data_IF_798380214282
#
_entry.id   IF_798380214282
#
_cell.length_a   1.000
_cell.length_b   1.000
_cell.length_c   1.000
_cell.angle_alpha   90.00
_cell.angle_beta   90.00
_cell.angle_gamma   90.00
#
_symmetry.space_group_name_H-M   'P 1'
#
loop_
_entity.id
_entity.type
_entity.pdbx_description
1 polymer ?
#
# COMPACT_ATOMS: atom_id res chain seq x y z
N UNK A 1 -22.87 -2.33 -20.82
CA UNK A 1 -21.73 -1.49 -19.86
C UNK A 1 -20.82 -0.36 -21.30
N UNK A 2 -20.41 -1.13 -21.78
CA UNK A 2 -19.14 -0.54 -22.76
C UNK A 2 -20.09 0.98 -23.83
N UNK A 3 -20.98 0.10 -24.27
CA UNK A 3 -21.94 0.95 -24.54
C UNK A 3 -21.84 2.86 -24.09
N UNK A 4 -22.84 2.28 -22.98
CA UNK A 4 -23.14 3.48 -22.20
C UNK A 4 -21.55 4.06 -21.87
N UNK A 5 -20.53 3.63 -21.95
CA UNK A 5 -19.45 4.19 -21.13
C UNK A 5 -19.22 5.11 -22.00
N UNK A 6 -19.02 4.43 -23.37
CA UNK A 6 -18.81 5.46 -24.25
C UNK A 6 -19.74 6.34 -24.54
N UNK A 7 -21.01 6.55 -24.32
CA UNK A 7 -22.30 7.56 -24.43
C UNK A 7 -21.71 8.68 -23.33
N UNK A 8 -21.43 7.83 -22.38
CA UNK A 8 -21.16 9.17 -20.55
C UNK A 8 -20.04 9.91 -21.44
N UNK A 9 -19.03 9.61 -21.83
CA UNK A 9 -17.38 10.39 -22.21
C UNK A 9 -18.03 11.22 -23.41
N UNK A 10 -19.03 11.05 -23.89
CA UNK A 10 -19.13 12.40 -25.09
C UNK A 10 -20.28 13.43 -24.29
N UNK A 11 -20.90 12.93 -23.47
CA UNK A 11 -21.94 13.98 -22.32
C UNK A 11 -20.98 15.14 -21.64
N UNK A 12 -19.59 14.10 -21.10
CA UNK A 12 -18.82 14.79 -20.10
C UNK A 12 -18.08 15.77 -21.31
N UNK A 13 -17.61 15.80 -22.11
CA UNK A 13 -16.46 16.60 -22.97
C UNK A 13 -17.76 17.55 -23.37
N UNK A 14 -19.41 17.36 -23.66
CA UNK A 14 -19.78 18.20 -24.01
C UNK A 14 -20.46 19.04 -22.58
N UNK A 15 -20.77 18.77 -21.51
CA UNK A 15 -20.41 19.49 -20.34
C UNK A 15 -19.30 20.24 -19.69
N UNK A 16 -18.32 20.18 -20.52
CA UNK A 16 -16.64 20.34 -19.62
C UNK A 16 -16.65 19.77 -18.60
N UNK A 17 -16.94 18.48 -17.96
CA UNK A 17 -16.12 18.18 -16.55
C UNK A 17 -15.18 17.27 -17.44
N UNK A 18 -13.90 17.85 -16.20
CA UNK A 18 -12.78 17.73 -16.06
C UNK A 18 -12.46 16.56 -14.73
N UNK A 19 -11.83 15.49 -14.95
CA UNK A 19 -11.45 15.20 -14.00
C UNK A 19 -11.29 15.71 -12.12
N UNK A 20 -10.23 16.49 -12.67
CA UNK A 20 -10.25 17.48 -11.75
C UNK A 20 -11.17 18.39 -11.13
N UNK A 21 -12.11 18.57 -11.64
CA UNK A 21 -14.15 18.54 -11.21
C UNK A 21 -14.49 17.43 -10.47
N UNK A 22 -13.69 16.31 -10.25
CA UNK A 22 -14.49 14.87 -9.63
C UNK A 22 -13.48 14.63 -8.67
N UNK A 23 -12.43 14.67 -8.63
CA UNK A 23 -10.69 14.13 -8.48
C UNK A 23 -10.18 15.17 -7.44
N UNK A 24 -11.38 15.13 -6.40
CA UNK A 24 -11.69 16.27 -4.89
C UNK A 24 -10.84 15.80 -4.46
N UNK A 25 -10.39 16.11 -2.73
CA UNK A 25 -9.80 15.97 -1.46
C UNK A 25 -10.94 14.84 -1.10
N UNK A 26 -11.99 15.23 -0.94
CA UNK A 26 -13.30 14.70 -0.77
C UNK A 26 -13.39 12.86 -1.36
N UNK A 27 -13.15 13.20 -2.80
CA UNK A 27 -13.42 11.88 -3.29
C UNK A 27 -12.19 10.94 -3.18
N UNK A 28 -10.98 11.66 -2.82
CA UNK A 28 -10.06 10.59 -2.53
C UNK A 28 -9.87 9.68 -1.00
N UNK A 29 -10.97 10.63 -0.12
CA UNK A 29 -11.19 10.29 1.02
C UNK A 29 -12.16 9.17 1.20
N UNK A 30 -13.11 9.53 0.03
CA UNK A 30 -14.12 8.35 -0.22
C UNK A 30 -13.58 7.56 -1.03
N UNK A 31 -12.21 7.45 -1.53
CA UNK A 31 -12.00 6.18 -1.81
C UNK A 31 -11.15 5.43 -1.14
N UNK A 32 -10.18 5.95 -0.04
CA UNK A 32 -9.87 5.51 1.17
C UNK A 32 -10.88 4.63 1.96
N UNK A 33 -11.84 5.16 2.15
CA UNK A 33 -13.47 4.61 3.03
C UNK A 33 -13.56 3.23 1.60
N UNK A 34 -13.42 3.46 0.87
CA UNK A 34 -14.23 2.45 0.00
C UNK A 34 -13.07 1.46 -0.28
N UNK A 35 -12.19 1.46 -0.29
CA UNK A 35 -10.64 0.57 -0.29
C UNK A 35 -10.47 -0.37 1.65
N UNK A 36 -10.75 0.51 2.44
CA UNK A 36 -10.93 -0.13 3.72
C UNK A 36 -12.35 -0.82 3.45
N UNK A 37 -13.35 -0.48 3.16
CA UNK A 37 -14.90 -1.61 3.43
C UNK A 37 -15.08 -2.56 2.41
N UNK A 38 -14.30 -2.53 1.21
CA UNK A 38 -13.76 -3.51 0.38
C UNK A 38 -12.67 -4.84 0.78
N UNK A 39 -11.98 -4.08 1.50
CA UNK A 39 -10.64 -4.97 1.85
C UNK A 39 -9.63 -4.47 0.54
N UNK A 40 -9.47 -3.60 -0.06
CA UNK A 40 -9.09 -3.37 -0.97
C UNK A 40 -6.78 -3.47 -1.00
N UNK A 41 -6.51 -3.49 -2.36
CA UNK A 41 -5.22 -3.52 -2.34
C UNK A 41 -4.46 -2.54 -1.57
N UNK A 42 -3.30 -2.35 -0.74
CA UNK A 42 -2.34 -1.71 -0.64
C UNK A 42 -1.73 -1.07 -1.68
N UNK A 43 -1.31 -1.20 -3.15
CA UNK A 43 -1.19 -0.73 -4.12
C UNK A 43 -1.87 0.72 -4.21
N UNK A 44 -3.36 0.55 -3.80
CA UNK A 44 -4.12 1.62 -3.31
C UNK A 44 -2.99 3.17 -2.96
N UNK A 45 -2.68 2.96 -2.26
CA UNK A 45 -1.89 3.73 -1.37
C UNK A 45 -0.90 4.43 -2.13
N UNK A 46 -0.29 4.38 -2.77
CA UNK A 46 0.83 4.73 -3.84
C UNK A 46 0.10 5.38 -4.72
N UNK A 47 -0.80 4.77 -5.44
CA UNK A 47 -1.64 5.05 -6.75
C UNK A 47 -2.46 6.29 -6.31
N UNK A 48 -3.41 6.69 -5.27
CA UNK A 48 -3.93 7.35 -4.72
C UNK A 48 -3.11 8.91 -4.58
N UNK A 49 -1.87 8.38 -3.97
CA UNK A 49 -1.17 9.65 -3.74
C UNK A 49 -0.94 10.31 -4.66
N UNK A 50 0.48 9.45 -6.05
CA UNK A 50 0.29 9.57 -7.46
C UNK A 50 -0.78 10.36 -8.15
N UNK A 51 -2.01 10.21 -7.85
CA UNK A 51 -2.74 10.64 -8.72
C UNK A 51 -3.56 12.17 -7.89
N UNK A 52 -3.76 11.84 -6.81
CA UNK A 52 -3.46 13.29 -6.14
C UNK A 52 -2.58 14.21 -6.37
N UNK A 53 -1.27 14.13 -6.31
CA UNK A 53 -0.05 14.82 -6.27
C UNK A 53 -0.21 15.65 -7.91
N UNK A 54 -0.32 14.85 -8.85
CA UNK A 54 -1.12 15.52 -10.02
C UNK A 54 -1.80 15.97 -10.68
N UNK A 55 -3.28 16.55 -9.75
CA UNK A 55 -3.70 17.38 -9.44
C UNK A 55 -3.83 18.30 -8.62
N UNK A 56 -2.82 18.63 -8.01
CA UNK A 56 -2.28 19.32 -6.65
C UNK A 56 -3.36 19.25 -5.54
N UNK A 57 -3.91 18.20 -5.03
CA UNK A 57 -4.74 18.05 -4.00
C UNK A 57 -3.92 17.50 -2.77
N UNK A 58 -4.13 17.78 -1.99
CA UNK A 58 -3.36 17.58 -0.53
C UNK A 58 -3.59 16.58 0.07
N UNK A 59 -3.23 15.27 -0.40
CA UNK A 59 -3.30 13.81 0.44
C UNK A 59 -2.09 13.56 0.82
N UNK A 60 -2.08 13.18 1.99
CA UNK A 60 -1.12 12.60 2.69
C UNK A 60 -1.29 11.33 2.85
N UNK A 61 -0.15 10.32 3.22
CA UNK A 61 0.49 9.08 3.76
C UNK A 61 -1.05 9.10 4.83
N UNK A 62 -0.63 9.74 5.94
CA UNK A 62 -1.48 9.99 7.47
C UNK A 62 -3.17 9.72 6.88
N UNK A 63 -3.36 10.39 6.13
CA UNK A 63 -5.09 10.33 5.00
C UNK A 63 -5.34 8.83 5.74
N UNK A 64 -4.97 8.10 5.02
CA UNK A 64 -4.96 6.80 5.36
C UNK A 64 -5.83 5.69 6.19
N UNK A 65 -4.78 5.87 7.14
CA UNK A 65 -4.64 5.80 8.92
C UNK A 65 -6.06 6.44 9.27
N UNK A 66 -5.66 7.93 8.87
CA UNK A 66 -7.39 8.58 9.72
C UNK A 66 -8.86 8.40 8.74
N UNK A 67 -8.56 8.36 8.08
CA UNK A 67 -9.80 7.76 7.11
C UNK A 67 -10.35 6.53 7.25
N UNK A 68 -9.08 5.96 7.04
CA UNK A 68 -9.84 3.93 7.20
C UNK A 68 -9.60 3.08 8.27
N UNK A 69 -9.24 4.22 9.82
CA UNK A 69 -9.11 3.44 10.68
C UNK A 69 -10.10 2.57 11.22
N UNK A 70 -10.99 2.92 11.40
CA UNK A 70 -12.78 2.88 12.31
C UNK A 70 -13.41 2.48 11.08
N UNK A 71 -13.12 2.44 9.32
CA UNK A 71 -13.84 1.30 8.64
C UNK A 71 -14.16 0.17 8.55
N UNK A 72 -15.46 -1.02 8.66
CA UNK A 72 -14.88 -1.89 8.79
C UNK A 72 -14.86 -2.77 7.40
N UNK A 73 -14.47 -3.77 7.70
CA UNK A 73 -14.30 -4.62 6.25
C UNK A 73 -16.05 -5.38 6.30
N UNK A 74 -16.65 -5.36 5.30
CA UNK A 74 -18.19 -5.65 4.34
C UNK A 74 -18.50 -6.48 3.59
N UNK A 75 -16.82 -7.28 3.05
CA UNK A 75 -16.82 -8.50 2.51
C UNK A 75 -16.13 -9.01 2.75
N UNK A 76 -16.12 -10.97 2.57
CA UNK A 76 -15.40 -11.75 2.65
C UNK A 76 -15.11 -12.55 1.85
N UNK A 77 -13.90 -11.63 1.29
CA UNK A 77 -13.80 -12.07 -0.14
C UNK A 77 -12.01 -12.41 0.42
N UNK A 78 -11.38 -13.17 -0.71
CA UNK A 78 -9.98 -13.69 -0.27
C UNK A 78 -9.46 -12.18 -0.62
N UNK A 79 -7.80 -12.49 0.12
CA UNK A 79 -7.11 -13.33 0.62
C UNK A 79 -7.63 -12.81 2.16
N UNK A 80 -8.35 -12.31 2.52
CA UNK A 80 -8.67 -12.18 4.33
C UNK A 80 -10.07 -13.23 4.21
N UNK A 81 -10.84 -13.26 3.28
CA UNK A 81 -11.75 -14.04 3.19
C UNK A 81 -12.19 -15.49 2.58
N UNK A 82 -13.31 -15.87 2.61
CA UNK A 82 -13.28 -17.23 2.22
C UNK A 82 -14.13 -16.72 0.20
N UNK A 83 -14.82 -15.75 0.00
CA UNK A 83 -14.97 -16.43 -1.50
C UNK A 83 -13.99 -15.24 -2.52
N UNK A 84 -14.77 -15.38 -3.48
CA UNK A 84 -14.28 -14.37 -4.37
C UNK A 84 -15.29 -13.63 -5.53
N UNK A 85 -14.04 -13.07 -6.37
CA UNK A 85 -15.03 -11.66 -6.90
C UNK A 85 -16.35 -11.65 -7.48
N UNK A 86 -16.54 -13.31 -8.04
CA UNK A 86 -17.11 -13.54 -8.89
C UNK A 86 -18.75 -13.60 -7.93
N UNK A 87 -18.41 -14.02 -6.75
CA UNK A 87 -19.68 -14.08 -5.59
C UNK A 87 -19.99 -12.89 -5.21
N UNK A 88 -18.85 -12.02 -4.84
CA UNK A 88 -19.10 -10.37 -4.30
C UNK A 88 -19.92 -9.66 -6.18
N UNK A 89 -20.23 -10.05 -6.85
CA UNK A 89 -20.83 -9.68 -7.94
C UNK A 89 -22.27 -10.13 -7.77
N UNK A 90 -22.35 -11.38 -7.42
CA UNK A 90 -23.69 -12.03 -7.81
C UNK A 90 -24.45 -11.96 -6.17
N UNK A 91 -23.26 -11.12 -5.13
CA UNK A 91 -24.42 -10.57 -3.94
C UNK A 91 -24.46 -9.00 -3.86
N UNK A 92 -24.44 -8.57 -5.22
CA UNK A 92 -24.70 -7.42 -5.23
C UNK A 92 -23.71 -6.26 -5.94
N UNK A 93 -22.40 -6.58 -5.47
CA UNK A 93 -21.24 -6.01 -5.79
C UNK A 93 -20.56 -4.88 -5.21
N UNK A 94 -20.24 -4.52 -5.49
CA UNK A 94 -19.36 -3.48 -4.85
C UNK A 94 -20.05 -2.32 -4.29
N UNK A 95 -21.25 -1.69 -5.19
CA UNK A 95 -22.06 -0.50 -4.75
C UNK A 95 -22.92 -1.16 -3.65
N UNK A 96 -23.44 -2.75 -3.59
CA UNK A 96 -24.17 -2.48 -2.49
C UNK A 96 -23.02 -3.18 -1.30
N UNK A 97 -22.18 -3.54 -1.14
CA UNK A 97 -21.06 -3.58 -0.29
C UNK A 97 -20.89 -2.43 0.41
N UNK A 98 -20.34 -1.19 -0.38
CA UNK A 98 -20.39 0.64 0.10
C UNK A 98 -21.70 0.84 0.55
N UNK A 99 -22.69 0.09 0.33
CA UNK A 99 -24.19 0.89 1.29
C UNK A 99 -24.15 0.55 2.60
N UNK A 100 -23.33 -0.27 2.53
CA UNK A 100 -23.63 -0.77 4.00
C UNK A 100 -22.67 -0.04 5.36
N UNK A 101 -21.85 1.00 4.59
CA UNK A 101 -21.12 2.19 5.21
C UNK A 101 -21.14 3.25 4.55
N UNK A 102 -22.17 3.64 3.88
CA UNK A 102 -22.59 4.86 3.10
C UNK A 102 -23.09 6.48 4.13
N UNK A 103 -22.94 6.00 5.32
CA UNK A 103 -23.40 7.07 6.34
C UNK A 103 -21.17 7.73 6.41
N UNK A 104 -20.64 6.99 6.03
CA UNK A 104 -18.79 7.51 6.36
C UNK A 104 -18.67 7.93 5.10
N UNK A 105 -19.06 7.97 4.21
CA UNK A 105 -19.03 8.77 2.92
C UNK A 105 -19.11 10.54 3.02
N UNK A 106 -18.40 11.12 2.18
CA UNK A 106 -18.82 12.54 2.24
C UNK A 106 -19.51 12.91 0.67
N UNK A 107 -20.78 13.70 1.00
CA UNK A 107 -21.83 13.52 0.45
C UNK A 107 -21.66 14.44 -0.80
N UNK A 108 -20.73 15.43 -0.76
CA UNK A 108 -20.61 16.62 -1.66
C UNK A 108 -19.68 15.83 -3.05
N UNK A 109 -19.16 14.75 -2.86
CA UNK A 109 -18.30 14.15 -3.43
C UNK A 109 -19.27 13.74 -4.84
N UNK A 110 -19.06 14.57 -6.13
CA UNK A 110 -19.54 13.73 -7.40
C UNK A 110 -18.56 13.08 -8.44
N UNK A 111 -19.54 12.08 -9.05
CA UNK A 111 -19.19 11.08 -9.63
C UNK A 111 -18.98 11.73 -11.48
N UNK A 112 -18.18 10.84 -11.96
CA UNK A 112 -18.76 11.12 -13.56
C UNK A 112 -19.34 11.72 -14.44
N UNK A 113 -21.07 11.34 -14.02
CA UNK A 113 -22.13 11.60 -14.21
C UNK A 113 -22.81 13.04 -13.58
N UNK A 114 -21.81 13.57 -13.09
CA UNK A 114 -21.97 15.07 -11.80
C UNK A 114 -22.82 14.95 -10.79
N UNK A 115 -22.87 13.43 -10.33
CA UNK A 115 -24.18 13.38 -9.46
C UNK A 115 -23.11 12.67 -8.00
N UNK A 116 -24.05 13.25 -6.85
CA UNK A 116 -23.07 12.89 -5.64
C UNK A 116 -22.91 11.35 -5.85
N UNK A 117 -22.01 10.95 -5.09
CA UNK A 117 -21.58 9.67 -5.01
C UNK A 117 -22.37 8.59 -4.29
N UNK A 118 -22.45 9.09 -3.28
CA UNK A 118 -23.72 8.80 -2.16
C UNK A 118 -25.30 8.15 -2.67
N UNK A 119 -25.71 8.96 -3.74
CA UNK A 119 -26.38 8.64 -4.37
C UNK A 119 -26.96 7.27 -5.22
N UNK A 120 -25.93 6.66 -5.59
CA UNK A 120 -25.32 5.51 -6.65
C UNK A 120 -25.78 4.69 -4.81
N UNK A 121 -25.27 5.00 -3.62
CA UNK A 121 -25.31 3.51 -2.55
C UNK A 121 -26.64 3.56 -1.82
N UNK A 122 -27.85 4.35 -2.20
CA UNK A 122 -29.56 4.13 -2.36
C UNK A 122 -29.89 2.67 -2.89
N UNK A 123 -30.90 2.17 -1.76
CA UNK A 123 -31.66 1.28 -2.33
C UNK A 123 -30.65 -0.03 -2.81
N UNK A 124 -29.60 -0.29 -2.38
CA UNK A 124 -28.69 -1.23 -2.73
C UNK A 124 -28.94 -2.69 -2.20
N UNK A 125 -29.94 -3.54 -2.80
CA UNK A 125 -29.73 -5.29 -2.22
C UNK A 125 -28.90 -5.68 -1.84
N UNK A 126 -28.51 -6.64 -0.71
CA UNK A 126 -27.81 -7.56 -0.69
C UNK A 126 -28.38 -8.68 -0.84
N UNK A 127 -27.90 -9.72 -1.66
CA UNK A 127 -28.34 -10.76 -1.52
C UNK A 127 -27.66 -12.03 -1.42
N UNK A 128 -26.56 -11.85 -1.05
CA UNK A 128 -25.46 -13.09 0.03
C UNK A 128 -25.08 -12.32 1.30
N UNK A 129 -25.51 -12.42 2.58
CA UNK A 129 -25.01 -11.78 3.58
C UNK A 129 -23.95 -12.86 4.32
N UNK A 130 -23.43 -13.64 3.50
CA UNK A 130 -22.43 -14.59 3.97
C UNK A 130 -20.99 -13.63 3.04
N UNK A 131 -21.40 -13.20 1.48
CA UNK A 131 -20.67 -12.30 0.99
C UNK A 131 -20.66 -11.14 1.60
N UNK A 132 -21.50 -10.21 1.68
CA UNK A 132 -21.67 -8.95 2.07
C UNK A 132 -21.90 -9.31 3.05
N UNK A 133 -21.87 -8.55 4.57
CA UNK A 133 -21.75 -8.51 5.66
C UNK A 133 -22.68 -7.93 6.21
N UNK A 134 -23.77 -7.76 6.87
CA UNK A 134 -23.87 -6.51 7.61
C UNK A 134 -22.73 -6.16 8.33
N UNK A 135 -23.53 -4.27 8.47
CA UNK A 135 -22.75 -3.48 9.28
C UNK A 135 -22.52 -3.73 10.91
N UNK A 136 -23.62 -4.58 11.42
CA UNK A 136 -23.56 -5.10 12.77
C UNK A 136 -22.68 -5.96 13.15
N UNK A 137 -22.13 -6.81 12.00
CA UNK A 137 -21.62 -7.87 12.47
C UNK A 137 -20.55 -8.10 11.20
N UNK A 138 -19.75 -6.92 10.79
CA UNK A 138 -18.39 -7.01 9.80
C UNK A 138 -17.39 -7.91 10.01
N UNK A 139 -16.40 -8.23 8.74
CA UNK A 139 -15.57 -9.33 8.50
C UNK A 139 -14.47 -8.48 10.00
N UNK A 140 -13.92 -7.79 10.22
CA UNK A 140 -13.37 -7.35 10.36
C UNK A 140 -13.84 -5.57 11.14
N UNK A 141 -14.00 -4.90 12.11
CA UNK A 141 -14.43 -3.94 12.95
C UNK A 141 -13.95 -2.73 12.35
N UNK A 142 -12.29 -2.55 12.34
CA UNK A 142 -11.44 -1.25 12.06
C UNK A 142 -10.12 -2.19 10.61
N UNK A 143 -10.79 -2.08 9.37
CA UNK A 143 -10.43 -2.48 8.50
C UNK A 143 -9.38 -1.75 7.66
N UNK A 144 -8.62 -0.64 7.93
CA UNK A 144 -8.40 0.06 6.99
C UNK A 144 -6.58 -0.15 7.16
N UNK A 145 -6.77 0.66 5.96
CA UNK A 145 -4.72 0.50 5.71
C UNK A 145 -3.95 0.88 6.93
N UNK A 146 -3.28 0.45 7.90
CA UNK A 146 -2.55 0.99 9.27
C UNK A 146 -1.28 1.80 8.70
N UNK A 147 -1.21 2.91 8.89
CA UNK A 147 0.24 3.99 8.74
C UNK A 147 1.07 3.44 10.19
N UNK A 148 2.50 3.01 9.55
CA UNK A 148 3.23 2.82 10.92
C UNK A 148 4.41 3.77 10.87
N UNK A 149 4.65 4.21 11.67
CA UNK A 149 5.79 5.51 11.76
C UNK A 149 6.82 4.56 12.97
N UNK A 150 8.07 5.60 12.86
CA UNK A 150 9.00 5.17 14.09
C UNK A 150 10.72 4.86 13.21
N UNK A 151 11.73 4.48 14.20
CA UNK A 151 13.42 5.04 13.49
C UNK A 151 13.65 3.96 11.87
N UNK A 152 12.73 2.92 12.33
CA UNK A 152 12.77 2.43 11.12
C UNK A 152 12.12 2.75 9.62
N UNK A 153 10.98 3.38 9.82
CA UNK A 153 9.92 4.35 8.90
C UNK A 153 9.43 5.25 8.95
N UNK A 154 10.61 6.83 9.09
CA UNK A 154 10.14 8.35 9.42
C UNK A 154 9.62 8.75 8.73
N UNK A 155 9.45 8.19 7.52
CA UNK A 155 8.39 8.67 6.80
C UNK A 155 7.39 8.22 6.48
N UNK A 156 7.28 7.01 7.10
CA UNK A 156 5.73 5.92 7.40
C UNK A 156 6.09 4.18 6.74
N UNK A 157 5.57 3.43 7.18
CA UNK A 157 5.21 2.37 6.30
C UNK A 157 3.23 2.11 6.57
N UNK A 158 3.55 0.94 5.21
CA UNK A 158 1.71 0.30 5.84
C UNK A 158 2.28 -1.26 5.87
N UNK A 159 0.89 -1.41 6.29
CA UNK A 159 0.44 -2.33 6.83
C UNK A 159 -1.11 -2.91 6.63
N UNK A 160 -1.57 -3.71 6.01
CA UNK A 160 -3.26 -4.45 5.71
C UNK A 160 -4.14 -5.35 7.06
N UNK A 161 -4.00 -4.95 7.92
CA UNK A 161 -4.33 -5.84 9.22
C UNK A 161 -5.60 -6.72 9.24
N UNK A 162 -6.35 -6.70 7.84
CA UNK A 162 -6.84 -7.77 7.85
C UNK A 162 -6.76 -8.71 6.93
N UNK A 163 -5.91 -8.72 6.28
CA UNK A 163 -4.85 -9.70 5.81
C UNK A 163 -3.60 -10.77 6.51
N UNK A 164 -3.65 -9.84 7.74
CA UNK A 164 -2.72 -10.33 9.19
C UNK A 164 -3.00 -11.18 9.98
N UNK A 165 -1.86 -11.84 10.31
CA UNK A 165 -2.62 -12.99 11.65
C UNK A 165 -2.26 -11.83 12.73
N UNK A 166 -3.29 -11.60 13.23
CA UNK A 166 -3.64 -10.67 14.45
C UNK A 166 -2.51 -11.05 15.56
N UNK A 167 -2.28 -12.29 15.79
CA UNK A 167 -0.99 -12.53 17.07
C UNK A 167 0.29 -11.74 16.79
N UNK A 168 0.32 -11.84 15.51
CA UNK A 168 1.48 -10.53 14.82
C UNK A 168 1.99 -9.18 14.94
N UNK A 169 0.53 -8.91 15.28
CA UNK A 169 0.26 -7.20 15.04
C UNK A 169 1.10 -6.83 16.36
N UNK A 170 1.81 -7.37 17.26
CA UNK A 170 2.16 -6.91 18.55
C UNK A 170 3.72 -7.90 18.54
N UNK A 171 4.60 -7.74 17.91
CA UNK A 171 5.73 -8.21 17.88
C UNK A 171 7.15 -7.92 17.83
N UNK A 172 7.97 -8.32 18.24
CA UNK A 172 9.66 -8.71 19.21
C UNK A 172 10.00 -9.59 18.44
N UNK A 173 11.18 -9.35 17.50
CA UNK A 173 12.18 -10.12 16.79
C UNK A 173 13.52 -9.99 16.59
N UNK A 174 14.15 -10.86 15.98
CA UNK A 174 15.36 -10.67 15.54
C UNK A 174 15.42 -10.63 14.01
N UNK A 175 15.52 -9.44 12.93
CA UNK A 175 15.82 -9.45 11.59
C UNK A 175 16.64 -10.91 10.97
N UNK A 176 16.42 -10.90 9.89
CA UNK A 176 16.77 -11.55 8.69
C UNK A 176 16.75 -10.82 7.89
N UNK A 177 17.87 -10.40 7.50
CA UNK A 177 18.00 -9.46 6.26
C UNK A 177 18.56 -10.20 4.76
N UNK A 178 17.90 -9.60 3.48
CA UNK A 178 17.90 -10.09 2.16
C UNK A 178 18.08 -8.44 1.28
N UNK A 179 19.22 -8.42 1.34
CA UNK A 179 19.65 -7.27 0.05
C UNK A 179 19.22 -7.19 -1.52
N UNK A 180 18.77 -8.06 -2.02
CA UNK A 180 17.99 -8.27 -3.12
C UNK A 180 16.92 -9.31 -3.33
N UNK A 181 16.23 -9.33 -3.71
CA UNK A 181 15.38 -10.90 -4.46
C UNK A 181 15.72 -11.80 -4.83
N UNK A 182 17.17 -11.33 -5.46
CA UNK A 182 18.72 -13.20 -5.95
C UNK A 182 18.59 -13.45 -4.66
N UNK A 183 19.27 -12.40 -3.65
CA UNK A 183 19.87 -12.86 -2.52
C UNK A 183 18.93 -13.65 -1.57
N UNK A 184 17.68 -12.99 -1.47
CA UNK A 184 16.69 -13.80 -0.87
C UNK A 184 16.59 -15.27 -1.29
N UNK A 185 16.28 -15.24 -2.67
CA UNK A 185 16.00 -16.66 -3.20
C UNK A 185 17.15 -17.85 -3.19
N UNK A 186 18.50 -16.74 -3.29
CA UNK A 186 19.50 -18.03 -2.84
C UNK A 186 19.90 -18.77 -1.29
N UNK A 187 19.22 -17.88 -0.74
CA UNK A 187 19.48 -17.80 0.78
C UNK A 187 18.44 -18.60 2.08
N UNK A 188 16.97 -18.06 1.40
CA UNK A 188 15.41 -18.57 2.13
C UNK A 188 15.66 -19.78 2.92
N UNK A 189 16.41 -20.57 2.24
CA UNK A 189 15.99 -22.44 2.44
C UNK A 189 17.31 -22.95 2.19
N UNK A 190 18.49 -22.08 2.62
CA UNK A 190 19.61 -22.66 2.98
C UNK A 190 19.28 -23.28 4.53
N UNK A 191 20.08 -24.36 4.65
CA UNK A 191 19.53 -25.09 5.69
C UNK A 191 20.44 -24.21 7.10
N UNK A 192 21.23 -23.46 6.61
CA UNK A 192 22.50 -22.76 7.57
C UNK A 192 21.93 -21.59 7.95
N UNK A 193 21.04 -21.36 7.23
CA UNK A 193 20.37 -20.07 7.70
C UNK A 193 19.81 -19.62 9.26
N UNK A 194 19.99 -19.08 9.81
CA UNK A 194 19.70 -19.00 11.51
C UNK A 194 17.74 -18.36 11.46
N UNK A 195 16.89 -18.57 11.33
CA UNK A 195 15.60 -18.24 11.39
C UNK A 195 14.62 -19.35 11.75
N UNK A 196 13.71 -18.11 13.20
CA UNK A 196 12.70 -19.42 13.94
C UNK A 196 11.39 -18.64 13.70
N UNK A 197 10.20 -18.95 14.29
CA UNK A 197 9.00 -18.47 14.03
C UNK A 197 9.39 -16.53 14.82
N UNK A 198 9.55 -16.76 15.35
CA UNK A 198 10.02 -15.35 16.24
C UNK A 198 11.06 -13.68 15.13
N UNK A 199 11.32 -14.71 13.95
CA UNK A 199 12.42 -13.68 13.29
C UNK A 199 11.26 -12.78 12.55
N UNK A 200 11.73 -11.79 12.02
CA UNK A 200 11.20 -10.80 10.79
C UNK A 200 12.00 -10.44 9.60
N UNK A 201 11.60 -10.99 8.71
CA UNK A 201 12.33 -11.25 7.83
C UNK A 201 12.35 -9.73 6.82
N UNK A 202 13.45 -9.55 6.49
CA UNK A 202 13.97 -7.85 5.74
C UNK A 202 14.04 -8.43 4.33
N UNK A 203 13.30 -7.55 3.70
CA UNK A 203 13.84 -7.20 1.99
C UNK A 203 13.85 -6.09 1.97
N UNK A 204 14.92 -5.80 1.75
CA UNK A 204 15.52 -4.12 1.47
C UNK A 204 15.92 -4.00 -0.15
N UNK A 205 15.81 -2.65 -0.98
CA UNK A 205 16.62 -2.27 -2.47
C UNK A 205 15.42 -2.50 -3.26
N UNK A 206 14.27 -3.40 -2.85
CA UNK A 206 13.06 -3.64 -3.59
C UNK A 206 12.42 -1.68 -4.18
N UNK A 207 12.35 -0.59 -3.58
CA UNK A 207 11.41 0.27 -3.85
C UNK A 207 11.69 1.00 -5.08
N UNK A 208 11.00 2.36 -4.89
CA UNK A 208 11.04 2.99 -6.16
C UNK A 208 12.15 3.34 -6.84
N UNK A 209 13.59 3.10 -6.34
CA UNK A 209 14.52 3.65 -6.78
C UNK A 209 15.69 2.08 -6.53
N UNK A 210 15.40 1.68 -5.69
CA UNK A 210 16.41 0.45 -5.58
C UNK A 210 15.84 -0.60 -6.79
N UNK A 211 15.07 -0.94 -7.19
CA UNK A 211 14.16 -2.15 -7.84
C UNK A 211 13.15 -0.82 -9.02
N UNK A 212 13.59 -0.46 -10.11
CA UNK A 212 12.61 0.63 -10.83
C UNK A 212 11.45 0.06 -11.11
N UNK A 213 10.47 0.78 -11.01
CA UNK A 213 9.30 0.07 -10.83
C UNK A 213 8.50 -0.20 -9.68
N UNK A 214 8.93 -0.36 -9.10
CA UNK A 214 9.01 -0.38 -7.16
C UNK A 214 8.24 -2.43 -7.49
N UNK A 215 8.49 -3.16 -7.98
CA UNK A 215 8.15 -4.82 -7.89
C UNK A 215 7.19 -5.42 -6.68
N UNK A 216 5.91 -5.99 -6.79
CA UNK A 216 5.14 -6.21 -6.05
C UNK A 216 5.92 -7.96 -5.72
N UNK A 217 7.10 -7.89 -4.58
CA UNK A 217 7.91 -8.71 -4.03
C UNK A 217 8.16 -8.52 -2.64
N UNK A 218 7.64 -7.65 -2.13
CA UNK A 218 7.01 -7.41 -0.34
C UNK A 218 6.62 -8.33 0.08
N UNK A 219 5.96 -9.32 -0.32
CA UNK A 219 5.49 -10.50 0.38
C UNK A 219 6.32 -11.82 -0.01
N UNK A 220 7.38 -11.56 0.66
CA UNK A 220 8.53 -13.06 0.78
C UNK A 220 7.53 -14.22 1.13
N UNK A 221 8.06 -15.09 0.39
CA UNK A 221 7.79 -16.84 0.80
C UNK A 221 8.45 -16.99 2.11
N UNK A 222 7.62 -17.93 2.94
CA UNK A 222 8.27 -17.83 4.43
C UNK A 222 9.50 -19.60 4.13
N UNK A 223 10.32 -19.42 4.84
CA UNK A 223 11.20 -20.85 4.52
C UNK A 223 10.81 -22.00 4.75
N UNK A 224 10.98 -22.88 3.99
CA UNK A 224 10.29 -24.01 3.97
C UNK A 224 10.55 -24.76 5.01
N UNK A 225 11.40 -25.31 5.78
CA UNK A 225 11.73 -25.43 7.35
C UNK A 225 10.86 -25.03 8.54
N UNK A 226 10.27 -23.63 8.17
CA UNK A 226 9.34 -23.46 9.20
C UNK A 226 7.66 -23.99 8.94
N UNK A 227 7.73 -23.76 6.82
CA UNK A 227 6.30 -24.21 6.69
C UNK A 227 6.13 -25.55 7.47
N UNK A 228 6.87 -26.29 6.94
CA UNK A 228 7.05 -27.95 7.15
C UNK A 228 6.60 -27.85 9.22
N UNK A 229 7.21 -27.25 10.11
CA UNK A 229 6.42 -27.12 11.05
C UNK A 229 5.44 -27.08 11.22
N UNK A 230 4.52 -26.31 10.22
CA UNK A 230 3.49 -26.12 10.44
C UNK A 230 3.12 -24.00 9.94
N UNK A 231 4.43 -23.25 10.64
CA UNK A 231 4.07 -22.12 10.41
C UNK A 231 3.59 -21.93 8.82
N UNK A 232 2.72 -20.41 9.39
CA UNK A 232 1.83 -20.25 8.42
C UNK A 232 1.55 -18.37 7.95
N UNK A 233 2.91 -17.75 8.77
CA UNK A 233 2.51 -16.05 9.11
C UNK A 233 3.74 -16.11 9.52
N UNK A 234 4.44 -14.98 9.33
CA UNK A 234 5.79 -14.44 9.75
C UNK A 234 5.46 -13.14 9.50
N UNK A 235 6.52 -11.81 10.42
CA UNK A 235 6.25 -10.43 10.31
C UNK A 235 7.62 -10.21 9.41
N UNK A 236 6.80 -9.85 8.13
CA UNK A 236 7.54 -9.07 6.80
C UNK A 236 7.92 -7.81 6.99
N UNK A 237 9.40 -7.30 5.97
CA UNK A 237 8.95 -5.75 6.26
C UNK A 237 9.92 -5.43 4.84
N UNK A 238 9.19 -4.57 4.20
CA UNK A 238 10.24 -4.28 2.62
C UNK A 238 9.57 -2.85 2.34
N UNK A 239 10.32 -2.29 1.65
CA UNK A 239 10.18 -0.97 0.60
C UNK A 239 9.73 -1.39 -0.20
N UNK A 240 9.40 -2.52 -0.57
CA UNK A 240 8.55 -2.65 -2.05
C UNK A 240 7.04 -3.30 -1.74
N UNK A 241 6.34 -3.14 -2.77
CA UNK A 241 4.81 -3.21 -3.00
C UNK A 241 4.29 -5.25 -2.31
N UNK A 242 3.24 -5.31 -2.47
CA UNK A 242 3.03 -6.62 -2.49
C UNK A 242 1.49 -6.76 -3.57
N UNK A 243 1.30 -7.95 -4.36
CA UNK A 243 -0.26 -7.91 -5.16
C UNK A 243 -1.21 -8.09 -3.50
N UNK A 244 -1.92 -7.57 -4.18
CA UNK A 244 -3.44 -7.23 -3.78
C UNK A 244 -4.45 -8.81 -3.21
N UNK A 245 -3.89 -9.66 -3.67
CA UNK A 245 -4.06 -11.25 -3.26
C UNK A 245 -3.19 -11.76 -2.23
N UNK A 246 -1.99 -11.08 -1.76
CA UNK A 246 -1.11 -11.69 -0.62
C UNK A 246 -1.79 -11.78 0.64
N UNK A 247 -1.23 -12.72 1.33
CA UNK A 247 -1.69 -12.90 2.77
C UNK A 247 -0.47 -12.63 3.53
N UNK A 248 -0.83 -12.26 5.20
CA UNK A 248 0.04 -12.09 6.00
C UNK A 248 0.07 -10.87 6.49
N UNK A 249 1.50 -10.99 7.61
CA UNK A 249 1.87 -10.07 8.39
C UNK A 249 2.82 -9.04 7.81
N UNK A 250 2.82 -8.15 6.69
CA UNK A 250 3.58 -7.69 5.68
C UNK A 250 3.33 -6.32 6.34
N UNK A 251 4.66 -5.58 6.07
CA UNK A 251 4.03 -4.40 6.31
C UNK A 251 5.37 -4.15 5.19
N UNK A 252 5.04 -2.78 3.98
CA UNK A 252 5.23 -2.36 2.71
C UNK A 252 5.26 -0.80 2.81
N UNK A 253 6.20 -0.98 1.66
CA UNK A 253 6.34 0.71 1.50
C UNK A 253 7.08 1.85 2.45
N UNK A 254 7.86 1.22 3.02
CA UNK A 254 9.05 1.28 3.69
C UNK A 254 9.72 2.99 3.72
N UNK A 255 9.28 3.84 3.81
CA UNK A 255 10.04 5.14 3.55
C UNK A 255 10.92 5.77 4.42
N UNK A 256 11.78 6.38 4.18
CA UNK A 256 12.58 6.61 2.94
C UNK A 256 12.95 5.04 2.98
N UNK A 257 13.13 4.75 1.31
CA UNK A 257 13.42 3.15 0.62
C UNK A 257 15.20 3.01 1.26
N UNK A 258 15.48 1.62 1.04
CA UNK A 258 16.89 1.17 1.42
C UNK A 258 17.71 2.33 0.23
N UNK A 259 17.58 1.81 -0.67
CA UNK A 259 18.19 3.21 -1.85
C UNK A 259 18.24 4.31 -1.90
N UNK A 260 17.11 4.88 -1.38
CA UNK A 260 17.73 6.66 -1.13
C UNK A 260 18.22 6.80 0.15
N UNK A 261 18.85 5.98 0.86
CA UNK A 261 19.58 5.88 2.20
C UNK A 261 18.35 5.54 3.59
N UNK A 262 17.33 5.31 3.73
CA UNK A 262 16.52 5.30 4.85
C UNK A 262 16.99 4.22 5.66
N UNK A 263 16.61 4.33 6.64
CA UNK A 263 17.04 3.24 8.15
C UNK A 263 16.99 1.80 7.53
N UNK A 264 16.32 1.44 6.92
CA UNK A 264 16.10 0.29 6.33
C UNK A 264 17.47 -0.32 5.30
N UNK A 265 18.37 -0.06 5.41
CA UNK A 265 19.12 0.01 4.54
C UNK A 265 20.42 -0.35 5.71
N UNK A 266 19.93 0.45 6.95
CA UNK A 266 21.21 0.09 8.15
C UNK A 266 20.94 -1.27 9.01
N UNK A 267 19.84 -2.07 8.86
CA UNK A 267 19.31 -2.94 9.63
C UNK A 267 20.18 -4.24 9.04
N UNK A 268 20.82 -4.69 10.33
CA UNK A 268 21.50 -6.13 9.84
C UNK A 268 20.52 -7.10 10.53
N UNK A 269 20.78 -8.47 10.31
CA UNK A 269 20.42 -9.82 10.55
C UNK A 269 20.90 -9.80 12.28
N UNK A 270 20.00 -9.83 12.84
CA UNK A 270 20.14 -10.15 14.66
C UNK A 270 19.64 -8.53 14.93
N UNK A 271 19.42 -7.86 14.19
CA UNK A 271 18.93 -6.35 15.12
C UNK A 271 17.51 -7.08 15.48
N UNK A 272 16.73 -6.35 16.72
CA UNK A 272 15.87 -6.83 17.17
C UNK A 272 14.94 -5.24 16.43
N UNK A 273 13.65 -5.80 15.44
CA UNK A 273 12.56 -5.43 15.29
C UNK A 273 11.15 -5.54 15.79
N UNK A 274 10.57 -3.98 16.23
CA UNK A 274 9.53 -3.90 17.08
C UNK A 274 8.36 -3.54 16.05
N UNK A 275 7.70 -4.63 16.36
CA UNK A 275 6.38 -3.93 15.48
C UNK A 275 4.85 -3.95 16.87
N UNK A 276 4.16 -2.68 16.68
CA UNK A 276 3.13 -2.47 17.30
C UNK A 276 1.74 -2.27 16.61
N UNK A 277 0.84 -2.65 16.19
CA UNK A 277 -0.35 -1.55 14.98
C UNK A 277 -0.99 -0.93 16.03
N UNK A 278 -1.08 -1.18 17.42
CA UNK A 278 -2.20 -0.08 18.22
C UNK A 278 -1.33 1.08 18.52
N UNK A 279 0.32 1.17 18.94
CA UNK A 279 0.81 2.42 18.61
C UNK A 279 1.06 2.74 17.34
N UNK A 280 0.97 2.29 16.21
CA UNK A 280 0.84 2.58 15.12
C UNK A 280 2.73 2.93 14.97
N UNK A 281 3.45 2.07 15.79
CA UNK A 281 5.06 1.89 15.73
C UNK A 281 5.60 1.06 14.76
N UNK A 282 7.00 1.43 14.68
CA UNK A 282 7.69 0.37 13.64
C UNK A 282 8.85 1.18 13.78
N UNK A 283 9.86 0.04 14.56
CA UNK A 283 11.38 0.58 15.64
C UNK A 283 12.21 -0.57 15.23
N UNK A 284 13.61 -0.33 15.18
CA UNK A 284 14.43 -1.09 15.44
C UNK A 284 15.36 -0.71 16.62
N UNK A 285 15.59 -1.88 17.34
CA UNK A 285 16.57 -1.37 18.86
C UNK A 285 17.86 -1.35 18.69
N UNK A 286 18.62 0.25 18.11
CA UNK A 286 19.36 0.53 17.65
C UNK A 286 20.07 1.69 18.10
N UNK A 287 20.73 2.46 19.19
CA UNK A 287 20.91 3.51 19.32
C UNK A 287 21.77 4.62 18.46
N UNK A 288 21.01 5.78 18.54
CA UNK A 288 21.45 6.74 17.58
C UNK A 288 22.84 6.93 17.04
N UNK A 289 23.62 6.85 18.17
CA UNK A 289 25.06 6.80 17.91
C UNK A 289 25.55 5.92 16.67
N UNK A 290 25.17 4.19 16.94
CA UNK A 290 25.31 3.08 16.15
C UNK A 290 24.16 3.52 15.10
N UNK A 291 23.43 3.82 15.00
CA UNK A 291 22.71 4.28 13.75
C UNK A 291 23.82 5.16 12.54
N UNK A 292 23.86 6.58 13.23
CA UNK A 292 24.64 6.76 12.72
C UNK A 292 26.19 6.81 12.28
N UNK A 293 26.73 5.82 13.34
CA UNK A 293 28.16 4.81 12.74
C UNK A 293 27.47 4.07 11.19
N UNK A 294 26.70 3.32 11.49
CA UNK A 294 26.47 2.55 9.98
C UNK A 294 25.91 3.23 9.11
N UNK A 295 25.16 4.44 9.15
CA UNK A 295 25.31 5.51 7.90
C UNK A 295 26.45 6.21 7.42
N UNK A 296 27.21 6.52 8.10
CA UNK A 296 28.70 6.81 7.65
C UNK A 296 29.28 5.72 6.92
N UNK A 297 29.47 4.56 7.53
CA UNK A 297 30.08 3.36 6.66
C UNK A 297 29.97 3.16 5.55
N UNK A 298 27.74 3.14 5.70
CA UNK A 298 27.46 2.47 4.66
C UNK A 298 27.71 3.68 3.02
N UNK A 299 27.96 5.14 3.49
CA UNK A 299 28.23 5.96 2.51
C UNK A 299 29.64 6.07 2.03
N UNK A 300 30.47 5.36 2.14
CA UNK A 300 31.86 4.53 1.91
C UNK A 300 31.96 3.42 0.80
N UNK A 301 30.69 2.78 0.94
CA UNK A 301 30.02 1.32 0.10
C UNK A 301 29.34 1.76 -0.88
N UNK A 302 29.17 1.68 -1.91
CA UNK A 302 28.09 2.34 -3.13
C UNK A 302 26.96 1.26 -2.95
N UNK A 303 25.68 1.10 -2.20
CA UNK A 303 24.96 -0.10 -1.59
C UNK A 303 24.15 -0.55 -2.77
N UNK A 304 23.96 0.55 -3.75
CA UNK A 304 22.85 0.39 -5.18
C UNK A 304 23.54 1.04 -6.30
N UNK A 305 23.97 0.11 -7.29
CA UNK A 305 24.10 0.98 -8.36
C UNK A 305 23.32 1.16 -9.43
N UNK A 306 23.49 2.71 -8.95
CA UNK A 306 22.34 3.44 -9.68
C UNK A 306 22.71 3.80 -11.41
N UNK A 307 21.72 2.98 -12.04
CA UNK A 307 21.80 3.61 -13.78
C UNK A 307 22.76 4.68 -14.26
N UNK A 308 23.20 4.72 -15.12
CA UNK A 308 24.18 6.03 -15.57
C UNK A 308 23.51 6.27 -16.87
N UNK A 309 22.75 5.84 -17.64
CA UNK A 309 21.84 6.24 -18.59
C UNK A 309 20.89 5.70 -19.03
N UNK A 310 19.85 6.42 -19.50
CA UNK A 310 18.86 6.00 -20.68
C UNK A 310 17.23 6.36 -19.72
N UNK A 311 16.65 5.44 -19.89
CA UNK A 311 14.96 5.57 -18.71
C UNK A 311 15.56 5.01 -18.21
N UNK A 312 15.93 4.20 -17.55
CA UNK A 312 16.44 3.53 -16.04
C UNK A 312 16.84 4.44 -15.36
N UNK A 313 18.14 5.72 -15.99
CA UNK A 313 18.51 6.76 -15.26
C UNK A 313 17.46 7.89 -15.00
N UNK A 314 17.07 8.33 -15.92
CA UNK A 314 15.71 9.69 -16.07
C UNK A 314 14.97 9.24 -14.68
N UNK A 315 14.35 7.60 -14.76
CA UNK A 315 13.66 7.47 -13.43
C UNK A 315 13.75 7.08 -12.49
N UNK A 316 15.55 7.06 -12.10
CA UNK A 316 15.49 6.88 -10.62
C UNK A 316 16.02 8.12 -9.92
N UNK A 317 16.38 8.80 -11.16
CA UNK A 317 16.71 10.47 -10.67
C UNK A 317 15.55 10.99 -10.32
N UNK A 318 14.24 10.41 -10.63
CA UNK A 318 12.73 11.94 -10.50
C UNK A 318 11.95 10.70 -10.06
N UNK A 319 11.78 9.76 -9.78
CA UNK A 319 11.04 8.76 -8.92
C UNK A 319 10.65 9.28 -7.88
N UNK A 320 10.20 9.64 -6.98
CA UNK A 320 9.89 10.20 -5.62
C UNK A 320 9.62 8.97 -4.69
N UNK A 321 9.55 8.92 -3.72
CA UNK A 321 9.89 7.78 -2.36
C UNK A 321 8.00 7.44 -2.71
N UNK A 322 7.64 6.50 -1.81
CA UNK A 322 6.32 5.73 -2.00
C UNK A 322 5.55 6.23 -1.06
N UNK A 323 5.64 7.06 0.17
CA UNK A 323 5.13 8.17 0.72
C UNK A 323 4.43 9.27 0.51
N UNK A 324 5.01 9.15 -1.12
CA UNK A 324 4.25 10.02 -1.50
C UNK A 324 3.87 9.87 -3.19
N UNK A 325 4.16 8.60 -3.28
CA UNK A 325 3.29 7.85 -4.37
C UNK A 325 4.52 7.60 -5.38
N UNK A 326 5.45 7.56 -5.09
CA UNK A 326 6.25 6.84 -5.90
C UNK A 326 5.80 7.45 -7.55
N UNK A 327 5.46 8.23 -7.87
CA UNK A 327 5.55 9.00 -9.16
C UNK A 327 6.22 9.61 -9.87
N UNK A 328 7.05 10.52 -11.14
CA UNK A 328 7.78 11.77 -11.17
C UNK A 328 7.78 12.80 -10.76
N UNK A 329 9.27 13.16 -9.97
CA UNK A 329 8.70 14.61 -9.67
C UNK A 329 7.91 15.70 -10.34
N UNK A 330 8.53 15.92 -11.78
CA UNK A 330 8.31 16.50 -12.21
C UNK A 330 6.39 17.03 -13.27
N UNK A 331 6.19 15.21 -13.07
CA UNK A 331 4.44 14.93 -12.84
C UNK A 331 3.56 15.60 -11.92
N UNK A 332 3.93 16.05 -10.89
CA UNK A 332 3.63 16.93 -9.66
C UNK A 332 2.98 17.99 -10.20
N UNK A 333 1.71 18.67 -9.57
CA UNK A 333 0.93 19.82 -9.97
C UNK A 333 0.27 19.63 -11.04
N UNK A 334 -0.46 20.71 -11.40
CA UNK A 334 -1.07 20.87 -12.51
C UNK A 334 -0.77 20.34 -13.94
N UNK A 335 -1.24 19.65 -14.51
CA UNK A 335 -0.93 18.99 -15.69
C UNK A 335 -1.54 20.05 -16.74
N UNK A 336 -0.68 20.84 -17.57
CA UNK A 336 -1.62 21.87 -18.17
C UNK A 336 -0.76 22.71 -18.84
N UNK A 337 0.97 22.66 -18.52
CA UNK A 337 1.87 23.51 -19.99
C UNK A 337 1.35 23.21 -20.95
N UNK A 338 0.56 24.49 -21.86
CA UNK A 338 0.01 24.17 -23.63
C UNK A 338 1.19 23.44 -24.28
N UNK A 339 0.92 22.77 -24.95
CA UNK A 339 1.33 21.79 -25.77
C UNK A 339 1.68 22.96 -27.05
N UNK A 340 2.80 23.17 -27.44
CA UNK A 340 2.82 24.09 -28.48
C UNK A 340 2.38 23.22 -29.69
N UNK A 341 1.05 23.71 -30.37
CA UNK A 341 0.48 23.36 -31.34
C UNK A 341 1.05 23.03 -32.84
N UNK A 342 2.18 23.96 -32.96
CA UNK A 342 2.67 23.86 -34.69
C UNK A 342 4.38 23.65 -33.92
N UNK A 343 4.79 22.23 -34.34
CA UNK A 343 5.76 21.91 -34.20
C UNK A 343 6.44 21.32 -36.00
N UNK A 344 6.24 21.81 -36.86
CA UNK A 344 6.43 21.80 -37.99
C UNK A 344 7.64 23.03 -38.79
#
# INVERSE_FOLDING_TARGET
MSHETGRLIVEMVRAGRRPSDIMTRNSFLNAIIAVAAVGGSTNSVVHLLAIAGRLGVDLALADFDQAGRDVPLMVNLQPSGEFLMDDLYRAGGVLAALSQVKDLFHREAITVTGRPFVEYLLDRPVYDDAVILPRESPVMANAGIAVLSGNLAPNGAIIKPAAATTALLQHVGPAVVFDSIEDMRARLDDPDLVVTVNSVLVLRGCGPRGYPGMPEVGNMPLPRKLLEQGVRDMVRISDARMSGTAYGTVILHVAPEAAAGGPLAFVRTGDIICLDLKGRSLSFDVSDEELQRRETSAKSQAAYAAPTRGWAKLYVDHVMQADTGADLDFLVGASGDEVMRESH
#
